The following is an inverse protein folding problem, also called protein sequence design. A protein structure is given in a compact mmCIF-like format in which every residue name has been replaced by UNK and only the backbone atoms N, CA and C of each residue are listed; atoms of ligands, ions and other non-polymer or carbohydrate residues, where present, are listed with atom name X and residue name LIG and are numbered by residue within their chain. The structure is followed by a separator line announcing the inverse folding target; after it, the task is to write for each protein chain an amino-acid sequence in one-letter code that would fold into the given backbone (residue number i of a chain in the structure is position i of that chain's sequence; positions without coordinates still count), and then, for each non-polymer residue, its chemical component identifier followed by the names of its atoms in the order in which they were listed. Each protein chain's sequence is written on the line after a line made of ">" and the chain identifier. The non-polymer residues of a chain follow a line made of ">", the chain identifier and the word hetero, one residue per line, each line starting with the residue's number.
data_IF_141603043684
#
_entry.id   IF_141603043684
#
_cell.length_a   1.000
_cell.length_b   1.000
_cell.length_c   1.000
_cell.angle_alpha   90.00
_cell.angle_beta   90.00
_cell.angle_gamma   90.00
#
_symmetry.space_group_name_H-M   'P 1'
#
loop_
_entity.id
_entity.type
_entity.pdbx_description
1 polymer ?
#
# COMPACT_ATOMS: atom_id res chain seq x y z
N UNK A 1 2.10 7.02 -22.08
CA UNK A 1 1.80 7.25 -20.89
C UNK A 1 0.44 6.62 -20.13
N UNK A 2 1.05 5.66 -18.93
CA UNK A 2 -0.24 4.86 -18.63
C UNK A 2 -1.37 5.99 -17.64
N UNK A 3 -2.49 5.93 -17.54
CA UNK A 3 -3.70 6.33 -16.85
C UNK A 3 -4.62 5.80 -15.90
N UNK A 4 -4.74 6.18 -15.00
CA UNK A 4 -5.96 5.79 -14.01
C UNK A 4 -7.32 6.48 -14.10
N UNK A 5 -7.93 6.09 -15.09
CA UNK A 5 -9.42 6.62 -15.69
C UNK A 5 -10.37 6.10 -14.89
N UNK A 6 -11.12 6.71 -14.16
CA UNK A 6 -12.75 6.38 -13.95
C UNK A 6 -13.77 7.33 -14.25
N UNK A 7 -14.81 6.55 -14.54
CA UNK A 7 -16.26 6.95 -15.31
C UNK A 7 -17.08 6.07 -14.79
N UNK A 8 -18.03 7.59 -14.33
CA UNK A 8 -19.31 7.25 -13.66
C UNK A 8 -19.45 6.34 -12.68
N UNK A 9 -18.47 6.27 -12.00
CA UNK A 9 -18.48 5.47 -10.49
C UNK A 9 -19.35 5.56 -9.43
N UNK A 10 -20.19 4.74 -9.55
CA UNK A 10 -20.77 4.69 -8.32
C UNK A 10 -20.84 3.32 -7.73
N UNK A 11 -20.45 2.99 -6.08
CA UNK A 11 -20.14 1.92 -5.25
C UNK A 11 -20.89 2.66 -3.73
N UNK A 12 -21.68 1.60 -3.72
CA UNK A 12 -22.06 1.10 -2.06
C UNK A 12 -21.70 -0.34 -1.58
N UNK A 13 -21.96 -0.29 -0.35
CA UNK A 13 -21.27 -1.36 0.44
C UNK A 13 -22.21 -2.74 0.26
N UNK A 14 -22.17 -3.79 0.43
CA UNK A 14 -23.58 -4.51 0.18
C UNK A 14 -24.28 -4.58 1.94
N UNK A 15 -25.39 -4.39 1.60
CA UNK A 15 -26.37 -4.07 2.48
C UNK A 15 -26.38 -2.29 3.51
N UNK A 16 -25.67 -1.80 2.85
CA UNK A 16 -25.53 0.09 2.84
C UNK A 16 -26.52 0.58 1.85
N UNK A 17 -26.92 1.30 2.76
CA UNK A 17 -28.06 2.29 2.35
C UNK A 17 -27.16 3.91 1.70
N UNK A 18 -26.35 4.19 1.99
CA UNK A 18 -25.72 5.72 1.21
C UNK A 18 -24.36 5.01 -0.16
N UNK A 19 -24.53 5.66 -0.98
CA UNK A 19 -23.42 5.38 -2.05
C UNK A 19 -21.91 6.13 -1.13
N UNK A 20 -21.19 5.43 -1.19
CA UNK A 20 -19.37 5.79 -0.81
C UNK A 20 -19.49 6.71 -2.17
N UNK A 21 -19.20 6.07 -3.06
CA UNK A 21 -19.19 7.10 -4.74
C UNK A 21 -20.20 6.92 -5.42
N UNK A 22 -20.85 8.11 -5.92
CA UNK A 22 -22.21 8.54 -6.75
C UNK A 22 -21.45 9.08 -8.24
N UNK A 23 -21.83 8.73 -9.09
CA UNK A 23 -21.27 9.30 -10.37
C UNK A 23 -20.34 9.61 -10.30
N UNK A 24 -19.09 9.33 -10.16
CA UNK A 24 -18.01 9.95 -9.83
C UNK A 24 -16.72 9.61 -11.44
N UNK A 25 -16.44 10.91 -12.15
CA UNK A 25 -15.63 10.78 -13.27
C UNK A 25 -14.24 11.49 -13.00
N UNK A 26 -13.12 10.88 -13.15
CA UNK A 26 -11.81 11.39 -13.30
C UNK A 26 -10.68 10.54 -13.79
N UNK A 27 -9.36 11.53 -14.21
CA UNK A 27 -8.71 10.78 -15.07
C UNK A 27 -7.13 10.87 -13.77
N UNK A 28 -5.95 10.44 -13.45
CA UNK A 28 -5.02 10.28 -12.70
C UNK A 28 -4.12 9.53 -13.56
N UNK A 29 -3.17 10.84 -14.24
CA UNK A 29 -1.57 10.66 -14.56
C UNK A 29 -0.79 9.50 -13.67
N UNK A 30 -0.30 8.08 -14.06
CA UNK A 30 0.47 7.54 -13.51
C UNK A 30 1.73 7.94 -12.93
N UNK A 31 2.00 9.04 -13.53
CA UNK A 31 3.42 9.53 -13.73
C UNK A 31 3.19 10.42 -11.88
N UNK A 32 2.26 10.86 -11.88
CA UNK A 32 1.93 11.56 -10.52
C UNK A 32 2.00 11.28 -9.48
N UNK A 33 2.53 12.08 -8.31
CA UNK A 33 2.60 11.28 -7.15
C UNK A 33 1.78 11.88 -6.02
N UNK A 34 0.47 11.62 -6.03
CA UNK A 34 -1.32 12.07 -5.87
C UNK A 34 -1.43 11.95 -4.38
N UNK A 35 -1.45 12.79 -3.54
CA UNK A 35 -1.99 12.39 -2.51
C UNK A 35 -3.64 12.28 -1.98
N UNK A 36 -3.94 11.20 -1.61
CA UNK A 36 -5.46 11.17 -1.62
C UNK A 36 -5.55 11.72 0.43
N UNK A 37 -6.51 12.98 0.28
CA UNK A 37 -6.36 13.60 1.54
C UNK A 37 -8.23 13.62 1.72
N UNK A 38 -8.69 13.13 3.19
CA UNK A 38 -9.72 13.67 3.71
C UNK A 38 -9.88 12.54 5.00
N UNK A 39 -10.80 13.14 5.62
CA UNK A 39 -11.37 12.50 6.85
C UNK A 39 -11.20 10.61 6.83
N UNK A 40 -10.34 10.12 8.10
CA UNK A 40 -11.03 8.41 8.14
C UNK A 40 -12.65 8.31 7.37
N UNK A 41 -12.81 7.44 6.99
CA UNK A 41 -14.38 6.73 6.51
C UNK A 41 -14.52 7.23 5.79
N UNK A 42 -14.04 8.28 5.02
CA UNK A 42 -14.64 9.01 4.16
C UNK A 42 -14.51 8.47 2.45
N UNK A 43 -14.10 7.18 2.07
CA UNK A 43 -13.92 6.49 1.19
C UNK A 43 -12.74 6.42 0.05
N UNK A 44 -11.40 6.72 0.69
CA UNK A 44 -10.06 6.47 0.52
C UNK A 44 -9.90 5.03 0.52
N UNK A 45 -9.75 4.30 1.42
CA UNK A 45 -9.48 2.79 1.31
C UNK A 45 -10.58 2.14 0.57
N UNK A 46 -11.77 2.20 0.92
CA UNK A 46 -12.96 1.98 -0.31
C UNK A 46 -11.88 2.25 -1.84
N UNK A 47 -11.62 3.24 -1.99
CA UNK A 47 -11.37 3.83 -4.15
C UNK A 47 -10.19 2.76 -4.16
N UNK A 48 -8.99 2.42 -2.95
CA UNK A 48 -7.79 1.79 -3.24
C UNK A 48 -8.30 0.31 -3.14
N UNK A 49 -9.16 -0.43 -2.51
CA UNK A 49 -9.97 -1.49 -2.47
C UNK A 49 -10.32 -1.81 -3.90
N UNK A 50 -11.17 -0.63 -4.69
CA UNK A 50 -11.85 -0.98 -6.00
C UNK A 50 -10.98 -1.00 -6.91
N UNK A 51 -9.85 -0.06 -6.72
CA UNK A 51 -8.42 -0.32 -8.03
C UNK A 51 -7.86 -1.79 -7.71
N UNK A 52 -7.81 -2.58 -6.38
CA UNK A 52 -7.49 -3.72 -6.50
C UNK A 52 -8.16 -4.69 -7.09
N UNK A 53 -9.59 -4.16 -7.37
CA UNK A 53 -10.27 -4.73 -7.81
C UNK A 53 -11.20 -6.01 -6.72
N UNK A 54 -11.04 -5.32 -5.38
CA UNK A 54 -12.05 -6.33 -4.28
C UNK A 54 -13.15 -6.55 -4.35
N UNK A 55 -14.17 -4.82 -4.92
CA UNK A 55 -15.45 -5.17 -4.69
C UNK A 55 -15.97 -4.95 -6.39
N UNK A 56 -17.46 -5.42 -6.54
CA UNK A 56 -18.65 -4.89 -7.70
C UNK A 56 -18.85 -3.56 -7.45
N UNK A 57 -18.55 -2.92 -8.84
CA UNK A 57 -18.85 -1.09 -8.41
C UNK A 57 -19.58 -0.88 -10.31
N UNK A 58 -20.30 0.24 -10.40
CA UNK A 58 -20.94 0.72 -11.17
C UNK A 58 -20.00 1.43 -12.03
N UNK A 59 -20.01 1.55 -13.61
CA UNK A 59 -19.09 2.75 -14.15
C UNK A 59 -17.63 1.50 -14.76
N UNK A 60 -16.81 2.62 -14.93
CA UNK A 60 -15.49 2.17 -15.58
C UNK A 60 -14.59 2.20 -14.89
N UNK A 61 -13.79 1.55 -14.22
CA UNK A 61 -12.29 1.68 -13.62
C UNK A 61 -11.17 1.27 -14.78
N UNK A 62 -10.47 1.80 -15.83
CA UNK A 62 -9.53 1.73 -16.85
C UNK A 62 -8.26 1.96 -16.10
N UNK A 63 -7.45 0.75 -15.48
CA UNK A 63 -6.18 0.94 -14.80
C UNK A 63 -5.30 0.17 -15.18
N UNK A 64 -3.63 0.35 -15.47
CA UNK A 64 -2.76 -0.40 -15.58
C UNK A 64 -2.96 -1.70 -14.38
N UNK A 65 -2.05 -2.53 -14.94
CA UNK A 65 -1.96 -4.13 -14.28
C UNK A 65 -1.03 -3.83 -13.38
N UNK A 66 -0.62 -4.32 -11.74
CA UNK A 66 0.31 -4.76 -11.25
C UNK A 66 0.52 -3.44 -9.70
N UNK A 67 -0.65 -3.04 -9.29
CA UNK A 67 -0.76 -2.48 -8.33
C UNK A 67 -0.17 -3.20 -7.30
N UNK A 68 0.69 -2.73 -6.29
CA UNK A 68 1.09 -2.44 -4.79
C UNK A 68 0.65 -2.08 -3.99
N UNK A 69 -0.10 -3.11 -2.91
CA UNK A 69 -1.07 -2.00 -1.74
C UNK A 69 0.34 -2.32 -0.16
N UNK A 70 0.00 -1.27 -0.16
CA UNK A 70 0.98 -0.89 1.83
C UNK A 70 -0.61 -0.66 1.87
N UNK A 71 -0.35 -1.17 3.24
CA UNK A 71 0.61 -1.88 4.16
C UNK A 71 0.29 -3.67 4.11
N UNK A 72 1.70 -4.23 4.24
CA UNK A 72 1.68 -5.28 3.97
C UNK A 72 1.06 -6.19 5.32
N UNK A 73 0.14 -7.20 5.17
CA UNK A 73 -0.69 -8.16 5.98
C UNK A 73 0.74 -9.15 6.82
N UNK A 74 1.76 -8.97 7.89
CA UNK A 74 2.08 -9.77 8.53
C UNK A 74 1.54 -10.74 9.53
N UNK A 75 1.83 -11.81 9.41
CA UNK A 75 0.90 -12.60 9.86
C UNK A 75 1.65 -12.99 11.38
N UNK A 76 0.93 -13.67 12.26
CA UNK A 76 1.78 -13.61 13.46
C UNK A 76 2.68 -14.70 13.54
N UNK A 77 3.04 -15.71 12.37
CA UNK A 77 4.41 -16.30 12.68
C UNK A 77 5.37 -15.87 11.98
N UNK A 78 5.32 -14.43 11.05
CA UNK A 78 6.53 -13.68 11.13
C UNK A 78 6.53 -12.61 11.69
N UNK A 79 5.65 -12.33 12.51
CA UNK A 79 6.13 -11.40 13.89
C UNK A 79 6.86 -12.28 15.00
N UNK A 80 7.01 -13.54 14.77
CA UNK A 80 8.23 -14.23 15.64
C UNK A 80 9.63 -14.22 14.72
N UNK A 81 9.55 -13.85 13.76
CA UNK A 81 10.86 -13.77 12.55
C UNK A 81 12.07 -12.63 12.98
N UNK A 82 12.78 -12.43 12.51
CA UNK A 82 13.85 -11.56 11.98
C UNK A 82 13.17 -11.02 10.53
N UNK A 83 13.43 -9.64 10.52
CA UNK A 83 12.67 -9.32 9.12
C UNK A 83 12.82 -10.04 7.66
N UNK A 84 14.68 -9.89 8.02
CA UNK A 84 15.55 -10.46 6.63
C UNK A 84 15.21 -12.16 5.64
N UNK A 85 14.49 -12.59 7.40
CA UNK A 85 14.22 -13.91 6.99
C UNK A 85 12.67 -13.88 6.24
N UNK A 86 12.10 -12.95 6.38
CA UNK A 86 10.70 -12.76 5.27
C UNK A 86 11.00 -12.05 3.97
N UNK A 87 11.62 -10.93 4.06
CA UNK A 87 11.55 -10.19 2.92
C UNK A 87 11.07 -10.78 1.56
N UNK A 88 11.40 -12.11 1.21
CA UNK A 88 11.13 -12.36 -0.02
C UNK A 88 9.94 -12.81 0.23
N UNK A 89 9.18 -13.44 1.00
CA UNK A 89 7.78 -13.45 1.12
C UNK A 89 7.15 -12.36 0.78
N UNK A 90 7.63 -11.16 1.30
CA UNK A 90 6.64 -9.90 1.19
C UNK A 90 6.89 -9.44 -0.38
N UNK A 91 8.08 -9.46 -0.73
CA UNK A 91 8.27 -9.12 -2.21
C UNK A 91 9.14 -9.91 -2.69
N UNK A 92 8.20 -10.27 -3.79
CA UNK A 92 9.51 -11.60 -4.81
C UNK A 92 10.08 -11.03 -5.37
N UNK A 93 11.66 -11.65 -4.98
CA UNK A 93 12.90 -11.23 -5.65
C UNK A 93 13.41 -9.86 -5.12
N UNK A 94 12.77 -9.73 -3.95
CA UNK A 94 13.33 -8.37 -3.00
C UNK A 94 14.56 -9.10 -2.24
N UNK A 95 16.16 -8.01 -2.53
CA UNK A 95 17.01 -8.82 -1.83
C UNK A 95 17.33 -8.01 -1.03
N UNK A 96 18.30 -8.37 0.50
CA UNK A 96 18.39 -7.56 1.69
C UNK A 96 19.10 -6.83 1.48
N UNK A 97 20.03 -6.33 0.64
CA UNK A 97 20.47 -5.20 0.18
C UNK A 97 19.71 -4.17 -0.21
N UNK A 98 18.91 -4.26 -0.70
CA UNK A 98 17.77 -3.74 -1.55
C UNK A 98 17.01 -3.07 -0.41
N UNK A 99 16.37 -3.52 0.41
CA UNK A 99 15.64 -3.06 1.42
C UNK A 99 16.56 -2.46 2.90
N UNK A 100 17.78 -2.63 2.98
CA UNK A 100 18.52 -2.13 4.01
C UNK A 100 19.12 -0.65 3.29
N UNK A 101 19.18 -0.46 1.44
CA UNK A 101 19.60 0.39 1.29
C UNK A 101 18.55 1.50 1.17
N UNK A 102 17.04 1.09 1.18
CA UNK A 102 15.54 1.74 1.43
C UNK A 102 15.42 2.45 3.10
N UNK A 103 16.25 1.43 3.77
CA UNK A 103 15.59 1.79 5.14
C UNK A 103 16.76 2.86 5.13
N UNK A 104 18.07 2.90 4.84
CA UNK A 104 18.97 3.96 5.16
C UNK A 104 18.49 5.42 4.46
N UNK A 105 17.57 5.68 3.46
CA UNK A 105 17.23 6.40 3.41
C UNK A 105 15.92 7.06 3.90
N UNK A 106 14.99 6.07 5.21
CA UNK A 106 14.32 6.60 5.83
C UNK A 106 14.92 6.60 6.90
N UNK A 107 15.96 6.70 7.09
CA UNK A 107 16.73 7.41 8.24
C UNK A 107 16.99 6.09 9.67
N UNK A 108 16.57 5.11 8.76
CA UNK A 108 17.18 3.61 9.77
C UNK A 108 18.66 2.87 9.66
N UNK A 109 18.60 2.02 10.63
CA UNK A 109 20.12 1.29 10.49
C UNK A 109 19.36 0.13 9.81
N UNK A 110 20.17 -0.85 9.51
CA UNK A 110 19.99 -2.26 8.49
C UNK A 110 19.68 -3.39 10.25
N UNK A 111 20.17 -2.61 11.60
CA UNK A 111 20.17 -3.23 12.78
C UNK A 111 18.25 -4.37 12.82
N UNK A 112 17.67 -3.77 12.00
CA UNK A 112 16.60 -3.56 12.83
C UNK A 112 15.60 -4.41 11.85
N UNK A 113 16.67 -4.85 11.26
CA UNK A 113 16.09 -6.43 10.31
C UNK A 113 16.41 -7.75 10.55
N UNK A 114 17.40 -7.37 11.94
CA UNK A 114 18.40 -8.51 12.48
C UNK A 114 17.41 -8.70 14.33
N UNK A 115 16.71 -8.11 14.23
CA UNK A 115 15.45 -8.03 15.73
C UNK A 115 14.37 -8.70 15.38
N UNK A 116 13.33 -9.51 16.20
CA UNK A 116 12.30 -10.14 15.90
C UNK A 116 11.14 -8.98 15.86
N UNK A 117 10.52 -9.26 14.58
CA UNK A 117 9.63 -8.06 14.15
C UNK A 117 8.83 -7.90 14.75
N UNK A 118 8.26 -8.64 15.83
CA UNK A 118 7.33 -8.17 16.53
C UNK A 118 8.07 -7.19 18.38
N UNK A 119 9.25 -7.28 18.11
CA UNK A 119 9.99 -6.50 19.12
C UNK A 119 10.59 -5.22 18.65
N UNK A 120 9.86 -4.57 17.39
CA UNK A 120 10.07 -3.28 16.80
C UNK A 120 8.70 -2.23 17.00
N UNK A 121 9.49 -1.02 17.28
CA UNK A 121 8.24 -0.06 17.74
C UNK A 121 7.22 -0.22 16.19
N UNK A 122 6.41 0.57 16.15
CA UNK A 122 5.49 0.70 14.85
C UNK A 122 5.86 1.42 13.89
N UNK A 123 6.37 2.24 14.54
CA UNK A 123 7.30 3.21 12.75
C UNK A 123 8.52 2.52 12.40
N UNK A 124 9.14 2.08 13.25
CA UNK A 124 10.51 0.75 12.93
C UNK A 124 9.44 0.02 11.92
N UNK A 125 8.78 -1.47 12.27
CA UNK A 125 8.18 -1.97 11.46
C UNK A 125 7.21 -1.37 10.65
N UNK A 126 6.62 -0.14 10.42
CA UNK A 126 6.25 0.72 9.16
C UNK A 126 6.97 1.08 8.34
N UNK A 127 8.54 1.24 8.44
CA UNK A 127 9.92 2.25 7.59
C UNK A 127 10.40 0.56 7.06
N UNK A 128 10.05 -0.53 7.82
CA UNK A 128 10.58 -1.94 6.80
C UNK A 128 9.74 -2.50 5.53
N UNK A 129 8.39 -2.18 6.10
CA UNK A 129 7.48 -2.58 5.11
C UNK A 129 7.59 -1.38 4.11
N UNK A 130 7.76 -0.54 4.28
CA UNK A 130 8.14 0.99 2.89
C UNK A 130 9.36 0.01 2.71
N UNK A 131 10.60 0.56 3.35
CA UNK A 131 11.59 -0.34 2.65
C UNK A 131 11.37 -1.53 1.43
N UNK A 132 10.85 -2.47 1.84
CA UNK A 132 10.59 -3.37 0.87
C UNK A 132 9.62 -2.94 -0.19
N UNK A 133 8.49 -2.40 0.34
CA UNK A 133 7.54 -1.83 -0.69
C UNK A 133 8.59 -1.07 -1.96
N UNK A 134 9.60 0.17 -1.44
CA UNK A 134 10.50 0.49 -2.39
C UNK A 134 11.41 -0.38 -3.10
N UNK A 135 11.66 -1.60 -2.29
CA UNK A 135 12.68 -1.96 -3.17
C UNK A 135 12.61 -2.67 -4.39
N UNK A 136 10.66 -3.03 -4.50
CA UNK A 136 10.62 -4.05 -5.31
C UNK A 136 10.86 -3.26 -6.55
N UNK A 137 10.46 -4.44 -7.67
CA UNK A 137 10.65 -4.18 -8.97
C UNK A 137 9.55 -3.39 -9.67
N UNK A 138 9.73 -2.15 -9.48
CA UNK A 138 9.00 -1.43 -10.46
C UNK A 138 7.25 -1.23 -9.93
N UNK A 139 5.72 -0.69 -10.97
CA UNK A 139 5.03 -0.61 -10.52
C UNK A 139 4.61 0.39 -9.93
N UNK A 140 3.30 0.36 -9.79
CA UNK A 140 2.02 1.78 -8.78
C UNK A 140 1.96 1.13 -7.61
N UNK A 141 2.04 2.15 -6.72
CA UNK A 141 2.45 1.89 -4.86
C UNK A 141 1.00 2.44 -5.07
N UNK A 142 -0.02 1.41 -4.00
CA UNK A 142 -1.10 2.40 -3.37
C UNK A 142 -0.79 2.02 -1.94
N UNK A 143 -0.35 3.68 -1.41
CA UNK A 143 0.08 3.64 -0.45
C UNK A 143 -1.13 4.12 0.72
N UNK A 144 -1.98 3.66 1.95
CA UNK A 144 -2.57 3.66 2.66
C UNK A 144 -2.35 4.20 4.20
N UNK A 145 -2.45 5.03 4.67
CA UNK A 145 -2.07 5.77 5.85
C UNK A 145 -0.49 5.81 5.94
N UNK A 146 0.40 5.81 5.22
CA UNK A 146 2.01 5.36 5.70
C UNK A 146 2.52 6.12 7.02
N UNK A 147 1.62 7.35 6.94
CA UNK A 147 2.73 7.73 8.42
C UNK A 147 1.53 7.61 9.68
N UNK A 148 0.52 6.78 9.77
CA UNK A 148 -0.33 6.67 10.68
C UNK A 148 0.87 6.44 12.22
N UNK A 149 1.81 5.35 11.52
CA UNK A 149 2.11 4.63 12.47
C UNK A 149 3.91 5.26 13.09
N UNK A 150 4.28 6.41 12.41
CA UNK A 150 5.43 7.11 11.87
C UNK A 150 5.90 7.82 13.08
N UNK A 151 6.59 8.33 13.84
CA UNK A 151 6.84 8.93 14.82
C UNK A 151 7.41 10.06 14.29
#
# INVERSE_FOLDING_TARGET
>A
MAQIRVKDLTFCYDGGIDNIFEDVSFSIDTDWRLGFIGRNGKGKTTFLNLLLGKYRYQGTIDAPSGFRYFPYLVTERQMGMEAWEFIDELEEGCELWQAARELADLGETDEILYRPFGSLSPGERTKILLAVLFAGNGGFFLIDEPTSHLD
#
